data_IF_935982602324
#
_entry.id   IF_935982602324
#
_cell.length_a   1.000
_cell.length_b   1.000
_cell.length_c   1.000
_cell.angle_alpha   90.00
_cell.angle_beta   90.00
_cell.angle_gamma   90.00
#
_symmetry.space_group_name_H-M   'P 1'
#
loop_
_entity.id
_entity.type
_entity.pdbx_description
1 polymer ?
#
# COMPACT_ATOMS: atom_id res chain seq x y z
N UNK A 1 0.20 -18.29 26.38
CA UNK A 1 0.31 -18.71 25.28
C UNK A 1 -0.71 -18.81 24.22
N UNK A 2 -0.88 -18.53 23.13
CA UNK A 2 -1.80 -18.77 21.88
C UNK A 2 -0.92 -19.85 20.98
N UNK A 3 -1.14 -20.89 21.27
CA UNK A 3 -0.15 -21.79 20.26
C UNK A 3 -0.48 -21.72 18.86
N UNK A 4 -1.41 -22.06 18.47
CA UNK A 4 -2.59 -22.01 17.40
C UNK A 4 -2.64 -20.87 16.62
N UNK A 5 -2.68 -19.50 17.30
CA UNK A 5 -2.89 -18.36 16.82
C UNK A 5 -1.60 -18.13 16.47
N UNK A 6 -0.32 -18.31 17.20
CA UNK A 6 0.85 -17.99 16.59
C UNK A 6 1.37 -18.96 15.07
N UNK A 7 1.21 -20.39 15.38
CA UNK A 7 1.40 -21.13 14.18
C UNK A 7 0.31 -20.58 12.54
N UNK A 8 -0.72 -20.48 13.22
CA UNK A 8 -1.75 -19.70 11.87
C UNK A 8 -0.93 -18.44 11.36
N UNK A 9 -0.71 -17.40 12.74
CA UNK A 9 -0.04 -16.30 11.96
C UNK A 9 1.63 -16.39 11.34
N UNK A 10 2.64 -17.08 11.80
CA UNK A 10 3.30 -17.49 10.87
C UNK A 10 3.50 -17.82 9.92
N UNK A 11 2.66 -18.73 9.61
CA UNK A 11 2.11 -19.63 8.18
C UNK A 11 1.62 -18.91 7.15
N UNK A 12 1.07 -17.74 7.65
CA UNK A 12 0.18 -16.16 6.80
C UNK A 12 1.67 -15.44 6.63
N UNK A 13 2.13 -14.99 7.07
CA UNK A 13 3.31 -14.55 7.00
C UNK A 13 4.67 -15.13 5.70
N UNK A 14 4.89 -16.31 5.98
CA UNK A 14 5.70 -17.46 5.04
C UNK A 14 4.72 -17.27 3.84
N UNK A 15 3.92 -17.07 3.80
CA UNK A 15 2.92 -17.47 2.45
C UNK A 15 3.05 -15.89 1.57
N UNK A 16 4.18 -16.37 0.92
CA UNK A 16 4.65 -14.97 -0.09
C UNK A 16 4.08 -14.57 -1.41
N UNK A 17 2.86 -15.23 -1.75
CA UNK A 17 2.15 -15.13 -2.98
C UNK A 17 0.57 -15.19 -2.53
N UNK A 18 0.22 -15.68 -1.63
CA UNK A 18 -1.41 -15.70 -0.91
C UNK A 18 -1.67 -14.60 -0.10
N UNK A 19 -2.81 -14.43 -0.28
CA UNK A 19 -3.50 -13.20 -0.01
C UNK A 19 -2.95 -13.85 1.69
N UNK A 20 -2.44 -11.92 2.01
CA UNK A 20 -2.28 -11.89 3.88
C UNK A 20 -3.04 -11.38 4.47
N UNK A 21 -4.46 -11.42 4.18
CA UNK A 21 -5.89 -11.08 4.40
C UNK A 21 -6.16 -12.43 5.53
N UNK A 22 -6.51 -12.23 7.05
CA UNK A 22 -7.17 -13.06 7.74
C UNK A 22 -8.75 -13.02 7.51
N UNK A 23 -9.75 -14.51 7.04
CA UNK A 23 -10.43 -14.56 6.70
C UNK A 23 -11.79 -14.13 7.91
N UNK A 24 -12.77 -13.80 7.86
CA UNK A 24 -13.71 -13.08 8.71
C UNK A 24 -13.99 -14.57 9.72
N UNK A 25 -14.44 -15.50 9.02
CA UNK A 25 -14.40 -16.82 9.58
C UNK A 25 -13.43 -17.47 10.53
N UNK A 26 -12.45 -16.85 10.60
CA UNK A 26 -10.90 -17.30 11.49
C UNK A 26 -10.48 -16.05 12.59
N UNK A 27 -11.33 -14.92 12.41
CA UNK A 27 -11.38 -13.62 13.15
C UNK A 27 -12.54 -13.61 13.99
N UNK A 28 -13.36 -14.04 14.00
CA UNK A 28 -14.67 -14.73 14.55
C UNK A 28 -14.43 -15.49 15.79
N UNK A 29 -13.76 -17.32 14.91
CA UNK A 29 -13.84 -18.06 16.33
C UNK A 29 -12.29 -17.86 16.97
N UNK A 30 -11.30 -17.09 16.03
CA UNK A 30 -10.19 -16.90 17.01
C UNK A 30 -9.47 -15.50 16.60
N UNK A 31 -10.14 -14.69 17.97
CA UNK A 31 -9.79 -13.45 17.55
C UNK A 31 -8.60 -12.84 17.84
N UNK A 32 -7.97 -13.79 18.40
CA UNK A 32 -6.35 -13.18 18.98
C UNK A 32 -5.62 -13.76 17.96
N UNK A 33 -5.85 -14.06 16.85
CA UNK A 33 -5.40 -14.18 15.83
C UNK A 33 -4.77 -12.84 15.25
N UNK A 34 -5.68 -11.96 14.81
CA UNK A 34 -6.01 -10.71 14.86
C UNK A 34 -4.59 -9.98 15.59
N UNK A 35 -4.85 -10.01 16.53
CA UNK A 35 -3.42 -9.20 17.07
C UNK A 35 -2.06 -9.80 17.28
N UNK A 36 -2.01 -10.98 17.15
CA UNK A 36 -0.74 -12.33 16.99
C UNK A 36 -0.12 -11.66 15.59
N UNK A 37 -1.38 -10.70 14.59
CA UNK A 37 -0.55 -10.66 13.36
C UNK A 37 -0.36 -9.32 13.42
N UNK A 38 -0.75 -8.48 14.08
CA UNK A 38 -0.58 -7.26 13.89
C UNK A 38 0.77 -7.09 14.90
N UNK A 39 1.34 -7.90 16.01
CA UNK A 39 2.42 -8.01 16.46
C UNK A 39 3.63 -8.57 15.97
N UNK A 40 3.47 -9.42 15.06
CA UNK A 40 4.48 -10.35 14.21
C UNK A 40 4.21 -9.71 12.81
N UNK A 41 3.91 -9.20 12.50
CA UNK A 41 3.52 -8.70 10.87
C UNK A 41 3.21 -6.70 10.55
N UNK A 42 2.25 -6.60 11.53
CA UNK A 42 2.80 -4.79 11.36
C UNK A 42 3.08 -4.10 12.35
N UNK A 43 4.15 -4.44 13.07
CA UNK A 43 4.42 -3.90 14.34
C UNK A 43 6.17 -4.26 13.98
N UNK A 44 6.93 -3.15 13.46
CA UNK A 44 8.50 -2.97 13.51
C UNK A 44 9.08 -3.52 14.69
N UNK A 45 10.10 -4.64 14.41
CA UNK A 45 10.62 -4.84 15.50
C UNK A 45 11.83 -4.23 15.99
N UNK A 46 12.42 -4.14 17.36
CA UNK A 46 13.67 -3.54 17.74
C UNK A 46 14.62 -3.67 16.57
N UNK A 47 15.08 -4.32 15.82
CA UNK A 47 16.13 -4.86 15.08
C UNK A 47 16.21 -4.06 13.74
N UNK A 48 17.37 -3.39 14.00
CA UNK A 48 17.31 -2.81 13.01
C UNK A 48 17.99 -3.65 11.49
N UNK A 49 18.41 -4.78 11.60
CA UNK A 49 18.79 -5.74 10.63
C UNK A 49 17.66 -6.48 10.30
N UNK A 50 16.58 -6.30 10.48
CA UNK A 50 15.30 -7.03 10.39
C UNK A 50 15.53 -6.53 8.92
N UNK A 51 15.42 -7.66 7.90
CA UNK A 51 14.82 -7.88 6.89
C UNK A 51 13.54 -7.48 6.40
N UNK A 52 12.84 -7.86 7.13
CA UNK A 52 11.23 -8.32 6.89
C UNK A 52 10.92 -6.44 7.00
N UNK A 53 11.23 -6.09 8.36
CA UNK A 53 11.05 -4.61 9.04
C UNK A 53 11.73 -3.72 8.06
N UNK A 54 13.05 -3.87 7.05
CA UNK A 54 13.65 -2.92 6.03
C UNK A 54 12.79 -2.63 5.24
N UNK A 55 11.55 -4.09 4.35
CA UNK A 55 11.48 -3.91 3.15
C UNK A 55 9.83 -3.65 3.91
N UNK A 56 9.22 -3.57 4.71
CA UNK A 56 7.77 -3.77 5.12
C UNK A 56 7.78 -2.13 5.62
N UNK A 57 8.28 -1.87 6.55
CA UNK A 57 8.60 -0.09 6.75
C UNK A 57 9.50 1.01 6.35
N UNK A 58 10.93 0.62 6.04
CA UNK A 58 11.98 1.48 5.64
C UNK A 58 11.01 2.13 3.69
N UNK A 59 10.98 3.36 4.31
CA UNK A 59 10.43 4.16 3.04
C UNK A 59 11.46 4.04 2.19
N UNK A 60 12.48 4.48 2.28
CA UNK A 60 13.70 4.16 1.51
C UNK A 60 13.55 3.40 0.20
N UNK A 61 13.91 1.91 1.22
CA UNK A 61 14.03 0.70 0.34
C UNK A 61 12.55 0.40 -0.43
N UNK A 62 11.65 1.53 0.15
CA UNK A 62 10.08 1.15 -0.53
C UNK A 62 10.80 1.58 -2.24
N UNK A 63 10.74 3.22 -1.98
CA UNK A 63 11.16 3.76 -3.26
C UNK A 63 12.12 3.26 -4.05
N UNK A 64 13.46 2.62 -3.84
CA UNK A 64 14.09 2.43 -4.54
C UNK A 64 13.42 0.60 -5.16
N UNK A 65 12.83 -0.36 -4.63
CA UNK A 65 12.05 -1.33 -4.84
C UNK A 65 11.13 -1.22 -6.16
N UNK A 66 10.15 0.09 -5.06
CA UNK A 66 8.69 0.12 -6.47
C UNK A 66 9.37 1.12 -7.71
N UNK A 67 9.98 1.79 -7.20
CA UNK A 67 10.18 3.22 -8.21
C UNK A 67 11.53 3.31 -9.00
N UNK A 68 12.60 2.95 -8.32
CA UNK A 68 14.63 2.37 -8.97
C UNK A 68 14.44 4.12 -8.68
N UNK A 69 14.10 4.39 -7.51
CA UNK A 69 14.65 6.03 -6.76
C UNK A 69 15.49 5.66 -6.11
N UNK A 70 16.70 6.20 -6.04
CA UNK A 70 17.71 6.03 -4.73
C UNK A 70 17.09 6.59 -3.87
N UNK A 71 16.92 8.42 -3.55
CA UNK A 71 17.02 9.07 -2.76
C UNK A 71 15.10 10.12 -2.57
N UNK A 72 14.95 10.67 -2.26
CA UNK A 72 13.74 11.37 -2.16
C UNK A 72 13.75 12.94 -2.79
N UNK A 73 13.31 13.70 -3.02
CA UNK A 73 13.13 15.19 -3.51
C UNK A 73 13.46 15.76 -2.43
N UNK A 74 14.26 16.56 -2.42
CA UNK A 74 14.30 17.56 -1.19
C UNK A 74 13.55 19.18 -1.64
N UNK A 75 12.60 20.16 -0.85
CA UNK A 75 12.97 20.90 -1.68
C UNK A 75 13.39 21.77 -0.36
N UNK A 76 14.14 22.89 -0.82
CA UNK A 76 14.18 24.19 0.01
C UNK A 76 15.56 23.54 0.65
N UNK A 77 15.93 22.22 0.51
CA UNK A 77 16.96 21.76 1.91
C UNK A 77 16.05 20.79 2.25
N UNK A 78 14.79 20.66 2.44
CA UNK A 78 13.97 20.20 3.59
C UNK A 78 13.26 18.60 2.90
N UNK A 79 13.47 17.41 3.46
CA UNK A 79 13.20 16.64 3.56
C UNK A 79 11.74 15.89 3.76
N UNK A 80 10.78 17.05 2.81
CA UNK A 80 9.49 17.10 2.95
C UNK A 80 8.69 15.89 2.11
N UNK A 81 9.15 15.57 1.23
CA UNK A 81 8.58 14.19 0.48
C UNK A 81 9.06 12.91 1.45
N UNK A 82 10.04 12.37 2.01
CA UNK A 82 10.70 11.40 2.87
C UNK A 82 9.70 11.53 4.49
N UNK A 83 9.61 12.78 4.61
CA UNK A 83 8.34 13.06 6.09
C UNK A 83 7.51 12.71 5.88
N UNK A 84 6.75 12.93 4.45
CA UNK A 84 5.33 12.41 4.13
C UNK A 84 5.03 11.24 4.15
N UNK A 85 6.17 10.14 3.50
CA UNK A 85 5.84 9.25 3.31
C UNK A 85 6.07 8.53 4.57
N UNK A 86 7.25 8.79 5.52
CA UNK A 86 7.36 7.90 6.96
C UNK A 86 5.63 7.85 7.53
N UNK A 87 5.36 9.76 7.68
CA UNK A 87 4.10 9.62 8.11
C UNK A 87 3.22 8.56 7.95
N UNK A 88 2.74 8.59 6.16
CA UNK A 88 1.77 7.63 6.14
C UNK A 88 2.06 6.02 6.32
N UNK A 89 3.31 5.66 6.40
CA UNK A 89 3.71 4.19 6.49
C UNK A 89 3.15 3.64 8.15
N UNK A 90 3.55 5.23 9.04
CA UNK A 90 3.05 5.08 10.45
C UNK A 90 1.44 4.78 10.67
N UNK A 91 0.75 5.67 9.63
CA UNK A 91 -0.64 5.65 9.87
C UNK A 91 -1.11 6.60 10.05
N UNK A 92 -0.34 7.84 10.07
CA UNK A 92 -0.71 9.40 10.63
C UNK A 92 -1.62 10.15 9.57
N UNK A 93 -2.02 10.71 10.37
CA UNK A 93 -2.96 11.68 9.19
C UNK A 93 -2.48 12.70 8.72
N UNK A 94 -2.03 13.44 7.30
CA UNK A 94 -1.38 14.68 7.06
C UNK A 94 -1.78 15.37 5.63
N UNK A 95 -1.62 16.22 5.89
CA UNK A 95 -1.89 17.50 4.75
C UNK A 95 -0.32 18.10 4.24
N UNK A 96 -0.17 17.46 3.37
CA UNK A 96 0.90 17.44 2.11
C UNK A 96 0.77 18.37 0.78
N UNK A 97 1.68 19.27 1.19
CA UNK A 97 1.63 20.71 0.17
C UNK A 97 2.82 20.82 -0.58
N UNK A 98 2.83 20.44 -2.14
CA UNK A 98 4.25 21.16 -2.40
C UNK A 98 3.87 21.37 -3.65
N UNK A 99 4.72 22.06 -4.14
CA UNK A 99 4.70 23.00 -5.80
C UNK A 99 4.14 22.07 -6.59
N UNK A 100 3.56 22.41 -8.00
CA UNK A 100 3.66 21.86 -9.16
C UNK A 100 4.27 21.09 -9.50
N UNK A 101 4.31 19.96 -10.36
CA UNK A 101 5.80 18.72 -10.30
C UNK A 101 6.29 18.27 -9.52
N UNK A 102 6.42 19.00 -7.97
CA UNK A 102 7.01 17.98 -7.02
C UNK A 102 6.79 17.02 -6.58
N UNK A 103 6.49 15.96 -7.62
CA UNK A 103 6.48 14.56 -7.00
C UNK A 103 5.40 14.31 -5.67
N UNK A 104 4.54 14.92 -5.41
CA UNK A 104 2.96 14.58 -4.45
C UNK A 104 2.80 13.34 -4.46
N UNK A 105 3.16 12.86 -5.83
CA UNK A 105 2.02 11.08 -5.83
C UNK A 105 2.79 10.42 -5.23
N UNK A 106 4.33 10.21 -4.96
CA UNK A 106 4.72 9.25 -4.67
C UNK A 106 4.71 9.03 -2.75
N UNK A 107 4.31 10.72 -2.27
CA UNK A 107 3.78 10.69 -0.78
C UNK A 107 2.61 9.52 -0.36
N UNK A 108 2.03 9.22 -1.11
CA UNK A 108 0.96 8.50 -1.30
C UNK A 108 0.56 6.66 -1.80
N UNK A 109 1.52 6.78 -2.94
CA UNK A 109 1.76 6.06 -4.12
C UNK A 109 2.36 5.01 -3.00
N UNK A 110 3.65 5.51 -2.72
CA UNK A 110 4.36 4.36 -2.30
C UNK A 110 4.17 3.96 -0.88
N UNK A 111 3.71 4.68 0.11
CA UNK A 111 3.29 4.11 1.15
C UNK A 111 1.83 2.94 1.01
N UNK A 112 0.74 3.36 0.01
CA UNK A 112 -0.09 2.11 -0.13
C UNK A 112 0.83 0.96 -1.28
N UNK A 113 1.48 1.12 -2.21
CA UNK A 113 2.03 -0.23 -2.25
C UNK A 113 2.73 -0.90 -1.47
N UNK A 114 3.38 0.09 -0.53
CA UNK A 114 3.76 -0.97 0.88
C UNK A 114 2.84 -1.81 1.15
N UNK A 115 1.80 -1.33 1.69
CA UNK A 115 0.89 -1.47 2.55
C UNK A 115 0.07 -2.78 1.59
N UNK A 116 0.00 -2.91 0.19
CA UNK A 116 -0.61 -3.75 -0.71
C UNK A 116 0.38 -4.92 -0.56
N UNK A 117 1.69 -4.84 -0.41
CA UNK A 117 2.58 -5.85 -0.51
C UNK A 117 2.44 -6.44 0.95
N UNK A 118 2.40 -5.94 1.66
CA UNK A 118 2.59 -6.22 3.54
C UNK A 118 1.19 -7.02 3.82
N UNK A 119 0.26 -6.34 3.64
CA UNK A 119 -1.12 -6.49 3.94
C UNK A 119 -1.98 -6.91 3.24
N UNK A 120 -2.47 -7.05 1.77
CA UNK A 120 -3.13 -6.21 1.18
C UNK A 120 -3.95 -5.45 1.65
N UNK A 121 -2.92 -4.66 1.76
CA UNK A 121 -4.31 -3.32 1.99
C UNK A 121 -4.72 -2.59 0.73
N UNK A 122 -5.81 -1.88 1.01
CA UNK A 122 -6.34 -1.06 -0.22
C UNK A 122 -6.34 0.25 0.04
N UNK A 123 -5.39 0.82 -0.51
CA UNK A 123 -5.27 2.23 -0.34
C UNK A 123 -6.07 2.84 -2.23
N UNK A 124 -7.61 4.03 -1.16
CA UNK A 124 -8.48 4.52 -2.20
C UNK A 124 -7.52 6.36 -2.43
N UNK A 125 -7.63 6.34 -3.35
CA UNK A 125 -7.06 7.47 -3.96
C UNK A 125 -8.53 8.34 -4.70
N UNK A 126 -9.34 9.69 -3.80
CA UNK A 126 -10.33 10.06 -4.72
C UNK A 126 -10.22 11.48 -5.04
N UNK A 127 -10.10 11.63 -6.79
CA UNK A 127 -9.83 12.77 -7.52
C UNK A 127 -10.88 12.75 -8.36
N UNK A 128 -11.15 14.35 -8.50
CA UNK A 128 -12.16 15.03 -9.14
C UNK A 128 -11.94 14.84 -11.07
N UNK A 129 -10.80 15.07 -11.35
CA UNK A 129 -10.05 15.21 -12.79
C UNK A 129 -9.57 13.55 -13.06
N UNK A 130 -10.68 12.99 -13.50
CA UNK A 130 -10.49 11.97 -14.68
C UNK A 130 -8.85 11.69 -15.25
N UNK A 131 -9.00 12.51 -16.11
CA UNK A 131 -7.69 12.48 -16.99
C UNK A 131 -5.99 12.16 -16.11
N UNK A 132 -6.37 12.81 -14.86
CA UNK A 132 -5.36 12.70 -14.16
C UNK A 132 -5.30 11.49 -13.58
N UNK A 133 -6.49 10.86 -13.14
CA UNK A 133 -6.36 9.52 -12.36
C UNK A 133 -5.77 8.33 -13.74
N UNK A 134 -5.81 8.72 -14.96
CA UNK A 134 -5.48 7.95 -16.12
C UNK A 134 -4.01 8.14 -16.03
N UNK A 135 -3.56 8.93 -16.03
CA UNK A 135 -2.66 9.33 -16.32
C UNK A 135 -1.51 8.96 -14.96
N UNK A 136 -1.50 8.43 -13.88
CA UNK A 136 -1.64 8.09 -12.62
C UNK A 136 -0.99 6.72 -12.53
N UNK A 137 -2.41 6.01 -13.28
CA UNK A 137 -2.80 4.55 -13.60
C UNK A 137 -1.11 4.07 -14.84
N UNK A 138 -1.27 4.67 -15.49
CA UNK A 138 -0.53 4.74 -16.91
C UNK A 138 0.59 4.94 -16.49
N UNK A 139 1.18 5.94 -16.02
CA UNK A 139 2.86 5.86 -15.42
C UNK A 139 2.82 5.14 -14.11
N UNK A 140 1.82 4.01 -13.29
CA UNK A 140 2.62 3.24 -12.81
C UNK A 140 2.47 1.62 -13.73
N UNK A 141 1.34 2.04 -14.48
CA UNK A 141 2.06 0.40 -15.41
C UNK A 141 3.07 0.82 -16.41
N UNK A 142 3.37 1.72 -16.80
CA UNK A 142 5.01 1.63 -17.32
C UNK A 142 6.43 1.26 -16.95
N UNK A 143 5.73 1.68 -15.15
CA UNK A 143 6.94 1.15 -14.08
C UNK A 143 6.40 -0.58 -13.48
N UNK A 144 5.91 -1.63 -14.51
CA UNK A 144 5.63 -2.44 -14.28
C UNK A 144 4.71 -2.92 -12.56
N UNK A 145 4.07 -1.72 -12.29
CA UNK A 145 3.07 -1.79 -11.23
C UNK A 145 1.59 -1.72 -11.56
N UNK A 146 1.64 -3.19 -11.11
CA UNK A 146 0.07 -3.56 -12.07
C UNK A 146 -1.18 -3.27 -11.05
N UNK A 147 -0.70 -3.25 -10.08
CA UNK A 147 -1.31 -3.56 -8.14
C UNK A 147 -2.16 -2.02 -8.64
N UNK A 148 -2.67 -1.71 -9.52
CA UNK A 148 -3.57 -0.75 -9.37
C UNK A 148 -4.89 -0.69 -10.19
N UNK A 149 -5.75 0.02 -10.03
CA UNK A 149 -6.89 -0.06 -11.16
C UNK A 149 -7.55 1.97 -10.70
N UNK A 150 -8.42 2.32 -11.77
CA UNK A 150 -9.16 3.26 -11.22
C UNK A 150 -10.63 2.86 -12.06
N UNK A 151 -11.73 3.85 -11.37
CA UNK A 151 -13.25 2.92 -11.82
C UNK A 151 -13.60 4.99 -11.48
N UNK A 152 -14.11 5.14 -12.76
CA UNK A 152 -14.77 5.96 -12.59
C UNK A 152 -16.14 5.86 -14.01
N UNK A 153 -16.63 7.00 -14.32
CA UNK A 153 -18.00 7.11 -15.08
C UNK A 153 -17.88 6.87 -16.65
N UNK A 154 -16.38 7.01 -17.29
CA UNK A 154 -15.94 7.06 -18.28
C UNK A 154 -15.38 5.37 -18.64
N UNK A 155 -15.71 4.49 -17.76
CA UNK A 155 -15.42 3.38 -17.70
C UNK A 155 -16.25 2.26 -18.82
N UNK A 156 -16.19 1.78 -19.49
CA UNK A 156 -17.18 0.69 -19.91
C UNK A 156 -17.57 0.05 -19.39
N UNK A 157 -18.76 -0.96 -19.25
CA UNK A 157 -19.59 -1.77 -17.94
C UNK A 157 -18.46 -3.37 -17.96
N UNK A 158 -17.69 -3.48 -18.81
CA UNK A 158 -17.00 -4.05 -18.82
C UNK A 158 -15.42 -4.35 -18.11
N UNK A 159 -14.81 -3.35 -18.43
CA UNK A 159 -13.36 -2.35 -17.63
C UNK A 159 -14.26 -2.35 -16.49
N UNK A 160 -14.74 -2.32 -16.21
CA UNK A 160 -15.62 -1.19 -14.69
C UNK A 160 -15.84 -2.90 -13.63
N UNK A 161 -15.94 -3.59 -14.40
CA UNK A 161 -16.63 -5.17 -13.77
C UNK A 161 -15.00 -6.02 -13.54
N UNK A 162 -14.50 -5.83 -14.34
CA UNK A 162 -12.83 -6.08 -14.36
C UNK A 162 -12.23 -5.58 -13.02
N UNK A 163 -12.09 -4.02 -13.04
CA UNK A 163 -11.79 -3.60 -11.92
C UNK A 163 -12.43 -3.65 -10.73
N UNK A 164 -13.61 -4.22 -10.75
CA UNK A 164 -14.24 -4.64 -9.25
C UNK A 164 -13.92 -5.23 -8.67
N UNK A 165 -13.94 -6.79 -9.91
CA UNK A 165 -13.40 -8.15 -9.39
C UNK A 165 -11.88 -8.18 -9.00
N UNK A 166 -11.09 -7.43 -9.79
CA UNK A 166 -9.57 -7.24 -9.26
C UNK A 166 -9.45 -6.75 -7.54
N UNK A 167 -10.26 -5.53 -7.68
CA UNK A 167 -10.38 -4.75 -5.92
C UNK A 167 -11.33 -6.36 -4.92
N UNK A 168 -11.97 -7.38 -5.02
CA UNK A 168 -12.14 -8.29 -4.45
C UNK A 168 -11.60 -9.72 -4.35
N UNK A 169 -10.31 -9.46 -5.55
CA UNK A 169 -9.51 -10.28 -4.80
C UNK A 169 -8.23 -10.63 -4.49
N UNK A 170 -8.69 -8.67 -3.95
CA UNK A 170 -7.34 -8.40 -3.15
C UNK A 170 -6.13 -8.29 -4.28
N UNK A 171 -6.22 -8.32 -5.50
CA UNK A 171 -4.64 -7.88 -6.61
C UNK A 171 -4.91 -6.57 -6.70
N UNK A 172 -5.31 -5.60 -6.09
CA UNK A 172 -5.12 -3.72 -6.16
C UNK A 172 -4.80 -3.23 -4.72
N UNK A 173 -3.40 -2.59 -4.75
CA UNK A 173 -3.09 -1.81 -3.66
C UNK A 173 -3.61 -0.50 -3.68
N UNK A 174 -4.04 0.32 -4.82
CA UNK A 174 -4.21 1.70 -5.28
C UNK A 174 -5.37 1.34 -6.04
N UNK A 175 -6.31 2.07 -5.60
CA UNK A 175 -8.23 2.42 -5.96
C UNK A 175 -8.10 3.78 -6.41
N UNK A 176 -8.06 4.60 -7.88
CA UNK A 176 -8.68 5.58 -7.57
C UNK A 176 -9.98 5.68 -7.94
N UNK A 177 -10.77 6.66 -7.64
CA UNK A 177 -11.83 6.99 -7.60
C UNK A 177 -12.42 8.48 -8.29
N UNK A 178 -13.66 8.48 -9.01
CA UNK A 178 -14.05 9.87 -9.22
C UNK A 178 -15.05 9.87 -7.95
N UNK A 179 -15.03 11.03 -7.54
CA UNK A 179 -16.62 11.57 -6.15
C UNK A 179 -17.97 11.38 -7.19
N UNK A 180 -17.90 11.39 -8.60
CA UNK A 180 -19.25 11.37 -9.42
C UNK A 180 -19.50 9.77 -10.03
#
# INVERSE_FOLDING_TARGET
SYPVELAYGLSLINCWNSSSGIPLWVLHNYPKVGWVMERLRDTPCENNECAYCRGAFNGKEGLKYFFKYDSFRTYEGEDLQQKAVEAAIEGESLLAVFPTGGGKSITFQLPALMSGKRIKGLTVVISPLQSLMKDQVDNLWKNEIMDVVTINGMLDPVERAHAIQRVEEGSVSILYISPE
#
